data_IF_621616437118
#
_entry.id   IF_621616437118
#
_cell.length_a   1.000
_cell.length_b   1.000
_cell.length_c   1.000
_cell.angle_alpha   90.00
_cell.angle_beta   90.00
_cell.angle_gamma   90.00
#
_symmetry.space_group_name_H-M   'P 1'
#
loop_
_entity.id
_entity.type
_entity.pdbx_description
1 polymer ?
#
# COMPACT_ATOMS: atom_id res chain seq x y z
N UNK A 1 13.45 -9.02 9.42
CA UNK A 1 13.88 -8.04 7.95
C UNK A 1 13.33 -7.06 7.90
N UNK A 2 13.47 -6.07 6.85
CA UNK A 2 12.85 -4.96 6.60
C UNK A 2 11.68 -5.80 5.22
N UNK A 3 10.67 -5.07 4.62
CA UNK A 3 10.07 -5.38 3.44
C UNK A 3 10.55 -4.07 2.81
N UNK A 4 10.21 -4.09 1.28
CA UNK A 4 10.55 -2.99 0.54
C UNK A 4 8.86 -2.86 -0.34
N UNK A 5 7.93 -2.38 -0.06
CA UNK A 5 6.87 -1.91 -1.05
C UNK A 5 7.12 -0.72 -2.39
N UNK A 6 7.14 -0.81 -3.18
CA UNK A 6 7.51 0.28 -4.16
C UNK A 6 6.84 -0.07 -5.25
N UNK A 7 6.88 0.68 -6.64
CA UNK A 7 6.63 0.78 -8.23
C UNK A 7 8.00 0.36 -8.70
N UNK A 8 7.91 -0.43 -9.75
CA UNK A 8 8.84 -0.99 -10.34
C UNK A 8 8.93 0.29 -11.66
N UNK A 9 7.57 0.29 -12.03
CA UNK A 9 7.45 1.66 -13.35
C UNK A 9 8.19 1.82 -13.91
N UNK A 10 8.69 0.86 -14.59
CA UNK A 10 9.51 0.57 -16.12
C UNK A 10 10.81 -0.46 -16.16
N UNK A 11 11.85 -0.67 -16.69
CA UNK A 11 13.04 -1.81 -16.48
C UNK A 11 13.21 -1.81 -15.35
N UNK A 12 13.42 -2.72 -15.04
CA UNK A 12 14.29 -3.61 -13.62
C UNK A 12 15.92 -3.70 -14.00
N UNK A 13 16.39 -2.96 -14.21
CA UNK A 13 18.39 -3.48 -14.38
C UNK A 13 18.94 -4.34 -13.69
N UNK A 14 18.83 -4.11 -12.74
CA UNK A 14 18.83 -4.90 -11.55
C UNK A 14 18.21 -6.41 -10.92
N UNK A 15 18.13 -7.63 -11.21
CA UNK A 15 16.91 -8.78 -10.76
C UNK A 15 17.72 -9.84 -10.76
N UNK A 16 17.15 -10.38 -9.34
CA UNK A 16 18.07 -11.87 -9.65
C UNK A 16 17.26 -13.06 -10.29
N UNK A 17 17.91 -13.68 -11.28
CA UNK A 17 17.74 -14.29 -12.48
C UNK A 17 18.85 -15.62 -12.04
N UNK A 18 18.14 -17.20 -12.83
CA UNK A 18 19.40 -17.98 -12.96
C UNK A 18 20.68 -17.66 -13.50
N UNK A 19 21.23 -16.76 -14.37
CA UNK A 19 21.92 -16.30 -14.29
C UNK A 19 23.23 -15.32 -13.32
N UNK A 20 22.04 -14.45 -12.84
CA UNK A 20 23.11 -13.40 -11.73
C UNK A 20 22.92 -14.24 -10.31
N UNK A 21 22.25 -15.51 -10.22
CA UNK A 21 22.09 -16.10 -8.78
C UNK A 21 23.13 -15.86 -8.40
N UNK A 22 24.49 -16.46 -8.18
CA UNK A 22 25.21 -16.89 -8.02
C UNK A 22 26.66 -15.59 -7.45
N UNK A 23 26.52 -14.37 -8.79
CA UNK A 23 27.01 -13.56 -8.00
C UNK A 23 25.96 -12.33 -7.50
N UNK A 24 24.52 -12.36 -6.81
CA UNK A 24 24.21 -11.64 -6.11
C UNK A 24 24.26 -12.34 -4.52
N UNK A 25 24.31 -13.88 -4.67
CA UNK A 25 24.71 -14.46 -3.00
C UNK A 25 26.59 -13.73 -3.02
N UNK A 26 27.14 -13.28 -4.01
CA UNK A 26 28.40 -13.20 -3.33
C UNK A 26 28.66 -11.28 -3.12
N UNK A 27 27.46 -10.78 -3.42
CA UNK A 27 27.15 -9.85 -2.83
C UNK A 27 27.18 -8.77 -4.19
N UNK A 28 26.14 -7.99 -3.80
CA UNK A 28 25.55 -6.62 -4.89
C UNK A 28 26.12 -5.56 -4.75
N UNK A 29 26.90 -4.57 -5.32
CA UNK A 29 27.06 -3.72 -4.94
C UNK A 29 26.31 -2.21 -4.69
N UNK A 30 26.26 -1.77 -3.99
CA UNK A 30 25.33 -0.23 -4.06
C UNK A 30 24.81 0.83 -4.72
N UNK A 31 25.94 0.65 -5.24
CA UNK A 31 26.27 1.67 -6.34
C UNK A 31 25.90 1.29 -7.77
N UNK A 32 25.51 0.26 -7.85
CA UNK A 32 24.75 -0.67 -9.22
C UNK A 32 22.78 -0.72 -8.78
N UNK A 33 22.87 -0.38 -8.09
CA UNK A 33 21.32 -0.47 -7.24
C UNK A 33 20.76 0.73 -8.02
N UNK A 34 19.44 0.42 -8.70
CA UNK A 34 18.56 1.71 -8.71
C UNK A 34 18.11 2.24 -7.56
N UNK A 35 18.10 3.64 -7.21
CA UNK A 35 17.60 4.84 -6.30
C UNK A 35 16.71 4.29 -5.32
N UNK A 36 15.43 3.98 -6.02
CA UNK A 36 14.65 3.18 -5.10
C UNK A 36 15.18 1.92 -4.00
N UNK A 37 15.85 1.29 -4.60
CA UNK A 37 16.34 -0.01 -3.85
C UNK A 37 17.41 0.52 -3.08
N UNK A 38 18.53 1.29 -3.20
CA UNK A 38 19.58 1.63 -2.50
C UNK A 38 18.88 2.59 -1.45
N UNK A 39 17.96 3.73 -1.92
CA UNK A 39 17.62 4.00 -0.52
C UNK A 39 16.84 3.31 0.24
N UNK A 40 16.28 2.33 -0.27
CA UNK A 40 15.48 1.25 0.56
C UNK A 40 16.81 0.52 1.78
N UNK A 41 17.77 -0.05 1.46
CA UNK A 41 18.94 -0.52 1.98
C UNK A 41 19.34 0.70 2.89
N UNK A 42 19.56 2.05 2.57
CA UNK A 42 20.16 2.64 3.13
C UNK A 42 19.11 3.18 4.85
N UNK A 43 18.22 3.42 4.32
CA UNK A 43 16.91 4.00 5.19
C UNK A 43 17.38 2.03 6.17
N UNK A 44 17.46 0.76 5.93
CA UNK A 44 17.31 -0.41 6.47
C UNK A 44 18.72 -0.26 7.13
N UNK A 45 19.37 0.12 6.84
CA UNK A 45 20.93 0.17 7.57
C UNK A 45 20.52 1.23 9.14
N UNK A 46 19.73 2.37 8.53
CA UNK A 46 20.10 3.29 9.42
C UNK A 46 18.92 3.20 10.47
N UNK A 47 17.91 2.37 9.99
CA UNK A 47 17.10 1.62 11.23
C UNK A 47 17.83 0.63 12.14
N UNK A 48 19.53 0.24 11.77
CA UNK A 48 19.72 -0.73 12.73
C UNK A 48 19.52 -2.05 12.62
N UNK A 49 18.73 -2.63 11.04
CA UNK A 49 18.13 -3.59 10.87
C UNK A 49 19.60 -4.30 9.86
N UNK A 50 19.56 -5.80 9.69
CA UNK A 50 20.76 -6.11 9.39
C UNK A 50 20.35 -6.52 7.42
N UNK A 51 19.02 -6.98 7.52
CA UNK A 51 18.04 -7.40 6.13
C UNK A 51 16.98 -6.80 5.87
N UNK A 52 17.10 -6.67 4.45
CA UNK A 52 15.55 -6.53 3.69
C UNK A 52 15.27 -7.73 2.49
N UNK A 53 13.84 -7.57 2.30
CA UNK A 53 13.41 -8.66 1.60
C UNK A 53 12.88 -6.95 0.57
N UNK A 54 13.32 -7.72 -1.29
CA UNK A 54 13.05 -7.03 -2.13
C UNK A 54 12.54 -8.18 -3.08
N UNK A 55 11.30 -7.58 -4.03
CA UNK A 55 10.73 -8.68 -4.76
C UNK A 55 11.86 -9.06 -6.32
N UNK A 56 12.34 -8.12 -6.64
CA UNK A 56 13.40 -8.26 -7.86
C UNK A 56 14.81 -8.88 -7.36
N UNK A 57 15.42 -8.85 -6.00
CA UNK A 57 16.44 -9.29 -5.14
C UNK A 57 15.92 -10.45 -4.78
N UNK A 58 15.12 -11.13 -4.15
CA UNK A 58 14.93 -12.15 -3.31
C UNK A 58 13.88 -12.97 -4.35
N UNK A 59 13.50 -13.12 -5.26
CA UNK A 59 12.83 -13.89 -6.20
C UNK A 59 13.56 -14.18 -7.34
N UNK A 60 14.16 -15.46 -7.90
CA UNK A 60 14.82 -15.49 -9.56
C UNK A 60 13.34 -15.78 -10.50
N UNK A 61 13.27 -14.11 -11.21
CA UNK A 61 12.61 -13.59 -12.24
C UNK A 61 12.17 -14.51 -13.09
N UNK A 62 13.26 -15.34 -13.75
CA UNK A 62 12.81 -16.33 -14.93
C UNK A 62 13.14 -17.81 -14.55
N UNK A 63 12.64 -17.89 -12.82
CA UNK A 63 12.03 -19.13 -12.32
C UNK A 63 10.17 -19.06 -12.30
N UNK A 64 9.73 -19.61 -12.82
CA UNK A 64 7.88 -19.93 -12.68
C UNK A 64 7.85 -20.03 -11.24
N UNK A 65 8.59 -21.46 -11.07
CA UNK A 65 8.61 -22.13 -10.33
C UNK A 65 9.12 -21.36 -8.44
N UNK A 66 10.08 -20.64 -8.71
CA UNK A 66 10.29 -19.67 -7.52
C UNK A 66 9.41 -18.91 -7.43
N UNK A 67 9.15 -18.23 -8.57
CA UNK A 67 8.37 -16.89 -8.16
C UNK A 67 6.57 -17.84 -7.54
N UNK A 68 6.17 -18.52 -8.09
CA UNK A 68 4.85 -19.34 -7.52
C UNK A 68 5.11 -19.31 -6.79
N UNK A 69 6.12 -19.76 -5.45
CA UNK A 69 6.43 -20.48 -4.24
C UNK A 69 7.01 -18.98 -3.54
N UNK A 70 7.45 -17.87 -3.73
CA UNK A 70 7.16 -16.59 -3.60
C UNK A 70 6.50 -15.67 -2.79
N UNK A 71 5.28 -15.89 -4.34
CA UNK A 71 4.26 -14.70 -4.41
C UNK A 71 3.82 -15.83 -3.23
N UNK A 72 3.40 -17.04 -2.79
CA UNK A 72 2.53 -17.20 -2.13
C UNK A 72 2.91 -17.32 -0.49
N UNK A 73 4.57 -16.87 -0.26
CA UNK A 73 5.09 -16.27 0.98
C UNK A 73 4.79 -14.90 1.27
N UNK A 74 4.55 -14.09 -0.07
CA UNK A 74 4.97 -12.56 0.10
C UNK A 74 4.15 -12.04 1.11
N UNK A 75 2.80 -12.80 1.85
CA UNK A 75 2.03 -12.48 2.83
C UNK A 75 2.40 -12.68 4.25
N UNK A 76 3.67 -13.40 4.23
CA UNK A 76 4.19 -13.63 5.35
C UNK A 76 5.41 -13.31 5.81
N UNK A 77 5.77 -12.52 4.45
CA UNK A 77 7.17 -11.09 4.56
C UNK A 77 6.43 -10.56 4.99
N UNK A 78 5.67 -9.03 4.57
CA UNK A 78 5.16 -8.55 4.90
C UNK A 78 4.76 -8.04 6.19
N UNK A 79 3.89 -9.18 6.54
CA UNK A 79 2.92 -9.37 7.97
C UNK A 79 4.35 -9.75 9.50
N UNK A 80 5.58 -10.34 8.82
CA UNK A 80 6.08 -11.04 9.77
C UNK A 80 7.90 -9.83 9.33
N UNK A 81 7.62 -8.75 8.91
CA UNK A 81 8.64 -7.73 9.09
C UNK A 81 8.65 -7.13 9.76
N UNK A 82 10.07 -6.55 10.64
CA UNK A 82 9.69 -5.58 11.37
C UNK A 82 9.55 -4.42 11.36
N UNK A 83 9.54 -3.96 9.88
CA UNK A 83 9.22 -2.53 9.44
C UNK A 83 9.12 -3.18 8.01
N UNK A 84 7.87 -2.58 6.97
CA UNK A 84 7.49 -2.65 5.71
C UNK A 84 7.81 -0.68 5.39
N UNK A 85 9.44 -0.65 4.44
CA UNK A 85 9.11 0.64 4.11
C UNK A 85 8.63 0.75 2.38
N UNK A 86 7.74 1.61 2.81
CA UNK A 86 6.81 1.87 1.15
C UNK A 86 7.30 3.44 0.56
N UNK A 87 7.95 3.03 -0.71
CA UNK A 87 8.61 4.23 -1.59
C UNK A 87 7.52 5.08 -2.08
N UNK A 88 6.78 5.80 -1.68
CA UNK A 88 5.36 5.89 -1.95
C UNK A 88 4.95 6.93 -2.96
N UNK A 89 6.48 7.72 -2.85
CA UNK A 89 6.59 8.84 -3.79
C UNK A 89 7.21 8.17 -5.05
N UNK A 90 7.79 7.38 -5.05
CA UNK A 90 8.83 6.67 -6.33
C UNK A 90 7.40 6.25 -7.08
N UNK A 91 7.35 6.20 -8.56
CA UNK A 91 6.82 6.00 -9.47
C UNK A 91 7.51 5.16 -9.91
N UNK A 92 8.89 4.64 -10.23
CA UNK A 92 9.65 3.62 -10.65
C UNK A 92 10.94 3.16 -9.63
N UNK A 93 11.82 2.23 -10.40
CA UNK A 93 13.04 1.54 -9.14
C UNK A 93 14.38 2.51 -9.41
N UNK A 94 14.17 3.75 -10.28
CA UNK A 94 15.29 5.01 -10.71
C UNK A 94 14.88 5.89 -10.10
N UNK A 95 14.05 6.42 -9.64
CA UNK A 95 13.64 7.56 -8.92
C UNK A 95 14.10 7.78 -7.51
N UNK A 96 14.23 7.25 -6.75
CA UNK A 96 14.60 7.21 -5.19
C UNK A 96 13.36 7.71 -4.50
N UNK A 97 13.64 7.94 -3.17
CA UNK A 97 12.29 8.58 -2.23
C UNK A 97 13.08 9.37 -1.17
N UNK A 98 14.32 9.42 -1.05
CA UNK A 98 15.39 10.05 -0.06
C UNK A 98 15.76 10.96 -0.43
N UNK A 99 15.41 12.14 -1.65
CA UNK A 99 15.90 13.08 -2.12
C UNK A 99 14.76 14.12 -1.73
N UNK A 100 15.33 15.40 -1.35
CA UNK A 100 15.03 16.74 -1.15
C UNK A 100 13.19 16.82 -1.71
N UNK A 101 12.34 16.43 -0.85
CA UNK A 101 11.16 16.85 -1.76
C UNK A 101 11.04 18.07 -2.83
N UNK A 102 10.75 17.82 -3.88
CA UNK A 102 10.43 18.78 -4.75
C UNK A 102 9.38 19.68 -4.25
N UNK A 103 9.25 21.03 -3.85
CA UNK A 103 7.98 21.92 -3.46
C UNK A 103 6.92 22.08 -5.01
N UNK A 104 5.65 20.96 -4.10
CA UNK A 104 4.72 20.85 -4.84
C UNK A 104 4.13 22.36 -5.13
N UNK A 105 3.74 22.82 -6.13
CA UNK A 105 2.86 24.16 -6.73
C UNK A 105 1.63 24.41 -6.35
N UNK A 106 1.09 23.70 -4.93
CA UNK A 106 -0.01 23.88 -4.14
C UNK A 106 0.31 24.32 -3.02
N UNK A 107 -0.27 25.65 -2.81
CA UNK A 107 0.17 26.30 -1.61
C UNK A 107 -0.75 27.39 -1.72
N UNK A 108 -1.99 27.46 -0.29
CA UNK A 108 -2.11 28.38 0.81
C UNK A 108 -2.98 27.13 1.90
N UNK A 109 -3.02 27.79 3.14
CA UNK A 109 -2.58 28.80 4.08
C UNK A 109 -2.18 27.69 5.22
N UNK A 110 -1.69 28.50 6.49
CA UNK A 110 -0.95 27.53 7.87
C UNK A 110 -2.49 27.24 8.69
N UNK A 111 -2.40 26.55 9.47
CA UNK A 111 -3.30 25.57 10.29
C UNK A 111 -2.46 26.47 11.68
N UNK A 112 -2.78 27.18 12.64
CA UNK A 112 -2.24 27.91 14.04
C UNK A 112 -1.92 25.91 14.90
N UNK A 113 -1.33 25.62 14.44
CA UNK A 113 -0.35 24.48 15.65
C UNK A 113 0.09 25.40 17.14
N UNK A 114 -0.87 25.40 17.62
CA UNK A 114 -0.29 25.97 19.30
C UNK A 114 1.30 25.84 19.54
N UNK A 115 2.24 25.88 19.41
CA UNK A 115 3.59 25.43 19.72
C UNK A 115 3.11 24.14 20.91
N UNK A 116 3.87 22.81 21.05
CA UNK A 116 3.41 22.67 22.33
C UNK A 116 4.29 23.32 23.66
N UNK A 117 3.35 23.29 24.66
CA UNK A 117 3.64 24.61 25.92
C UNK A 117 5.16 24.44 26.38
N UNK A 118 5.76 23.58 26.18
CA UNK A 118 7.03 23.97 26.76
C UNK A 118 8.72 23.54 25.61
N UNK A 119 7.97 23.17 23.93
CA UNK A 119 8.85 23.72 23.28
C UNK A 119 9.67 24.84 23.06
N UNK A 120 11.07 25.20 22.72
CA UNK A 120 11.68 26.33 22.08
C UNK A 120 11.01 26.46 20.95
N UNK A 121 10.51 27.74 20.25
CA UNK A 121 10.62 28.34 18.94
C UNK A 121 11.54 27.82 18.18
N UNK A 122 11.43 27.20 16.87
CA UNK A 122 11.99 26.65 15.88
C UNK A 122 11.61 27.85 14.82
N UNK A 123 12.41 27.89 13.90
CA UNK A 123 12.89 28.57 12.91
C UNK A 123 12.79 27.44 11.74
N UNK A 124 11.46 27.48 11.18
CA UNK A 124 11.04 26.18 9.95
C UNK A 124 9.54 27.27 8.54
N UNK A 125 9.87 25.94 7.90
CA UNK A 125 8.75 25.85 6.24
C UNK A 125 7.44 25.70 7.16
N UNK A 126 6.66 26.26 6.12
CA UNK A 126 5.15 25.96 6.20
C UNK A 126 4.75 25.37 4.88
N UNK A 127 4.91 24.35 4.60
CA UNK A 127 4.35 23.90 3.04
C UNK A 127 2.11 24.75 3.27
N UNK A 128 2.14 24.90 1.99
CA UNK A 128 0.32 25.40 2.30
C UNK A 128 -0.30 24.62 1.42
N UNK A 129 -1.73 24.21 0.94
CA UNK A 129 -2.50 24.08 -0.25
C UNK A 129 -3.69 24.34 -0.75
N UNK A 130 -3.76 25.17 -1.95
CA UNK A 130 -4.92 25.22 -2.67
C UNK A 130 -5.86 24.07 -2.68
N UNK A 131 -5.54 22.73 -2.31
CA UNK A 131 -6.58 22.01 -2.83
C UNK A 131 -5.93 20.77 -1.55
N UNK A 132 -7.06 19.93 -1.03
CA UNK A 132 -6.47 19.14 0.33
C UNK A 132 -5.60 17.87 -0.39
N UNK A 133 -4.49 17.54 0.25
CA UNK A 133 -3.51 16.64 -0.13
C UNK A 133 -4.63 15.08 -0.36
N UNK A 134 -4.04 14.59 -1.66
CA UNK A 134 -4.96 13.01 -2.03
C UNK A 134 -4.27 12.18 -1.54
N UNK A 135 -4.08 11.73 -0.13
CA UNK A 135 -3.21 10.69 0.12
C UNK A 135 -3.31 9.49 -0.88
N UNK A 136 -4.38 9.27 -1.73
CA UNK A 136 -4.61 8.05 -2.91
C UNK A 136 -3.54 8.59 -3.98
N UNK A 137 -3.52 9.88 -3.91
CA UNK A 137 -2.39 10.02 -5.44
C UNK A 137 -0.56 9.85 -5.78
N UNK A 138 -0.50 9.46 -4.04
CA UNK A 138 1.04 8.69 -4.41
C UNK A 138 1.02 7.80 -5.12
N UNK A 139 1.87 7.34 -5.91
CA UNK A 139 2.82 6.49 -7.43
C UNK A 139 2.46 5.15 -7.11
N UNK A 140 2.40 4.76 -5.87
CA UNK A 140 2.38 3.22 -5.35
C UNK A 140 0.73 2.81 -5.21
N UNK A 141 -0.06 3.58 -4.97
CA UNK A 141 -1.40 3.39 -5.13
C UNK A 141 -1.48 3.11 -6.43
N UNK A 142 -1.10 3.03 -7.52
CA UNK A 142 -1.23 2.79 -8.73
C UNK A 142 -1.28 1.39 -8.97
N UNK A 143 -0.32 0.68 -8.24
CA UNK A 143 0.05 -0.57 -8.87
C UNK A 143 -0.89 -1.49 -7.67
N UNK A 144 -1.02 -2.69 -8.00
CA UNK A 144 -2.45 -3.44 -7.42
C UNK A 144 -1.49 -4.13 -6.04
N UNK A 145 -0.31 -4.88 -6.29
CA UNK A 145 0.04 -5.92 -5.27
C UNK A 145 0.52 -5.06 -3.87
N UNK A 146 0.45 -3.53 -4.22
CA UNK A 146 0.68 -2.80 -3.36
C UNK A 146 -0.21 -2.25 -1.96
N UNK A 147 -1.43 -2.66 -2.18
CA UNK A 147 -2.34 -2.90 -1.20
C UNK A 147 -2.35 -4.18 -0.27
N UNK A 148 -1.80 -5.00 -0.95
CA UNK A 148 -1.85 -6.23 0.09
C UNK A 148 -0.58 -5.96 0.90
N UNK A 149 0.44 -5.43 0.65
CA UNK A 149 1.98 -5.52 1.06
C UNK A 149 1.34 -3.48 2.06
N UNK A 150 0.63 -2.68 1.75
CA UNK A 150 0.26 -1.84 2.64
C UNK A 150 -0.45 -2.76 3.96
N UNK A 151 -1.43 -3.34 4.11
CA UNK A 151 -2.62 -3.93 4.64
C UNK A 151 -1.92 -5.08 5.50
N UNK A 152 -0.83 -5.83 5.20
CA UNK A 152 -0.40 -6.75 5.67
C UNK A 152 0.48 -6.80 6.90
N UNK A 153 1.12 -5.39 6.43
CA UNK A 153 2.28 -4.67 7.29
C UNK A 153 1.84 -4.21 8.93
N UNK A 154 2.17 -4.87 9.70
CA UNK A 154 1.84 -4.22 10.85
C UNK A 154 2.57 -3.11 11.70
N UNK A 155 3.48 -2.77 10.83
CA UNK A 155 4.53 -1.23 11.23
C UNK A 155 5.17 -0.95 9.54
N UNK A 156 4.49 0.40 9.52
CA UNK A 156 4.94 0.73 7.63
C UNK A 156 5.48 2.08 8.23
N UNK A 157 6.59 2.12 7.17
CA UNK A 157 7.03 3.85 7.10
C UNK A 157 7.43 4.13 5.70
N UNK A 158 6.45 5.19 5.66
CA UNK A 158 6.02 5.38 4.17
C UNK A 158 6.79 6.73 3.77
N UNK A 159 7.34 6.97 2.79
CA UNK A 159 7.88 7.78 2.39
C UNK A 159 7.02 8.37 1.21
N UNK A 160 5.79 9.10 1.45
CA UNK A 160 4.95 9.57 0.53
C UNK A 160 5.39 11.10 -0.22
N UNK A 161 4.64 11.99 -0.95
CA UNK A 161 5.42 12.77 -1.66
C UNK A 161 5.17 13.84 -1.16
N UNK A 162 4.03 14.60 0.02
CA UNK A 162 4.35 15.52 0.99
C UNK A 162 5.19 14.84 2.34
N UNK A 163 4.85 13.82 2.79
CA UNK A 163 5.41 13.45 4.38
C UNK A 163 5.63 11.83 4.56
N UNK A 164 6.87 11.43 5.22
CA UNK A 164 7.24 10.41 5.74
C UNK A 164 5.81 10.34 6.76
N UNK A 165 5.05 9.45 6.53
CA UNK A 165 3.99 9.24 7.44
C UNK A 165 4.64 7.81 7.81
N UNK A 166 4.02 7.30 9.17
CA UNK A 166 4.35 5.99 9.80
C UNK A 166 2.99 5.40 10.84
N UNK A 167 2.93 4.23 10.86
CA UNK A 167 1.74 3.56 11.55
C UNK A 167 2.39 2.43 12.35
N UNK A 168 1.57 1.75 12.98
CA UNK A 168 1.86 0.44 13.87
C UNK A 168 0.39 0.11 14.43
N UNK A 169 0.26 -1.18 14.77
CA UNK A 169 -1.03 -1.41 15.75
C UNK A 169 -1.51 -0.59 17.05
N UNK A 170 -0.39 0.24 17.28
CA UNK A 170 -0.63 1.39 18.43
C UNK A 170 -1.08 2.62 18.73
N UNK A 171 -0.16 3.22 17.16
CA UNK A 171 0.09 4.41 16.56
C UNK A 171 0.24 4.80 15.20
N UNK A 172 -0.20 6.32 15.02
CA UNK A 172 0.39 6.35 13.51
C UNK A 172 0.94 8.03 13.90
N UNK A 173 1.52 8.18 12.92
CA UNK A 173 2.31 9.86 12.44
C UNK A 173 2.25 10.48 11.56
N UNK A 174 3.32 11.26 11.30
CA UNK A 174 3.86 11.81 10.11
C UNK A 174 5.33 12.70 10.57
N UNK A 175 5.48 13.51 9.59
CA UNK A 175 6.79 14.44 9.53
C UNK A 175 6.46 16.04 9.19
N UNK A 176 6.48 17.04 10.25
CA UNK A 176 6.05 18.44 10.48
C UNK A 176 4.26 18.64 10.26
N UNK A 177 3.26 19.36 10.25
CA UNK A 177 2.39 19.65 10.55
C UNK A 177 1.26 18.70 10.16
N UNK A 178 0.03 18.87 10.41
CA UNK A 178 -1.53 17.87 9.76
C UNK A 178 -1.81 18.28 8.48
N UNK A 179 -1.95 17.54 7.83
CA UNK A 179 -2.65 18.14 6.10
C UNK A 179 -3.82 17.99 6.30
N UNK A 180 -4.32 19.17 5.28
CA UNK A 180 -5.71 19.03 4.96
C UNK A 180 -5.75 18.07 4.19
N UNK A 181 -7.02 17.20 4.26
CA UNK A 181 -7.26 16.41 3.51
C UNK A 181 -8.40 16.07 3.33
N UNK A 182 -9.27 17.83 2.90
CA UNK A 182 -10.48 18.01 2.66
C UNK A 182 -11.70 16.96 3.29
N UNK A 183 -11.31 16.23 4.64
CA UNK A 183 -12.60 15.88 4.88
C UNK A 183 -13.37 14.66 4.86
N UNK A 184 -13.07 13.58 4.53
CA UNK A 184 -13.79 12.41 4.28
C UNK A 184 -12.22 11.46 4.33
N UNK A 185 -11.30 11.31 4.91
CA UNK A 185 -10.64 11.05 5.35
C UNK A 185 -11.20 10.08 6.73
N UNK A 186 -11.32 8.91 7.02
CA UNK A 186 -11.40 8.41 8.48
C UNK A 186 -10.09 8.90 8.70
N UNK A 187 -9.84 10.01 10.18
CA UNK A 187 -8.79 10.01 10.89
C UNK A 187 -8.62 8.47 11.65
N UNK A 188 -7.45 7.48 11.68
CA UNK A 188 -7.49 6.79 12.91
C UNK A 188 -7.43 7.25 14.28
N UNK A 189 -7.31 8.35 14.11
CA UNK A 189 -7.59 9.24 15.24
C UNK A 189 -8.93 9.06 15.72
N UNK A 190 -9.57 8.20 16.48
CA UNK A 190 -11.13 7.92 17.24
C UNK A 190 -10.94 8.89 18.43
N UNK A 191 -11.16 10.14 18.32
CA UNK A 191 -11.41 10.52 19.96
C UNK A 191 -12.68 10.75 20.06
N UNK A 192 -13.15 10.18 21.29
CA UNK A 192 -14.43 9.57 21.86
C UNK A 192 -15.54 10.79 22.76
N UNK A 193 -15.64 11.24 21.73
CA UNK A 193 -16.89 12.26 22.01
C UNK A 193 -18.44 12.36 21.83
N UNK A 194 -18.67 11.59 22.92
CA UNK A 194 -20.23 12.14 22.90
C UNK A 194 -21.48 11.81 22.05
N UNK A 195 -20.99 11.56 20.78
CA UNK A 195 -22.44 11.92 19.50
C UNK A 195 -22.98 10.77 18.80
N UNK A 196 -23.76 9.79 19.82
CA UNK A 196 -24.83 9.53 18.34
C UNK A 196 -23.95 7.89 17.46
N UNK A 197 -22.97 8.00 17.89
CA UNK A 197 -21.92 6.80 16.74
C UNK A 197 -23.29 5.55 17.15
N UNK A 198 -23.69 5.14 15.67
CA UNK A 198 -24.54 3.86 15.39
C UNK A 198 -23.53 3.16 15.38
N UNK A 199 -23.62 2.26 16.54
CA UNK A 199 -23.05 1.21 16.60
C UNK A 199 -23.65 -0.20 15.74
N UNK A 200 -22.97 -0.30 13.80
CA UNK A 200 -22.94 -0.96 13.46
C UNK A 200 -22.51 -2.79 13.75
N UNK A 201 -23.38 -3.37 13.68
CA UNK A 201 -23.05 -4.40 14.00
C UNK A 201 -21.52 -4.98 13.54
N UNK A 202 -21.29 -6.29 13.99
CA UNK A 202 -19.56 -6.49 13.91
C UNK A 202 -19.55 -7.48 12.33
N UNK A 203 -20.91 -7.69 11.77
CA UNK A 203 -20.74 -7.99 10.53
C UNK A 203 -20.60 -7.02 9.62
N UNK A 204 -21.82 -5.94 9.74
CA UNK A 204 -21.72 -4.78 8.66
C UNK A 204 -20.17 -3.76 8.62
N UNK A 205 -19.80 -4.03 10.16
CA UNK A 205 -18.24 -3.04 10.14
C UNK A 205 -16.88 -3.77 9.57
N UNK A 206 -17.45 -5.50 9.51
CA UNK A 206 -16.18 -6.09 8.52
C UNK A 206 -16.52 -6.35 6.86
N UNK A 207 -17.90 -5.99 6.22
CA UNK A 207 -18.47 -5.70 5.29
C UNK A 207 -17.62 -4.08 4.53
N UNK A 208 -17.99 -3.03 5.69
CA UNK A 208 -17.30 -2.04 5.27
C UNK A 208 -15.93 -1.64 4.86
N UNK A 209 -15.18 -2.72 6.07
CA UNK A 209 -13.57 -3.34 5.75
C UNK A 209 -13.63 -3.53 4.03
N UNK A 210 -14.06 -4.70 3.88
CA UNK A 210 -14.37 -5.10 2.77
C UNK A 210 -14.56 -4.58 1.12
N UNK A 211 -15.78 -3.48 1.19
CA UNK A 211 -15.83 -2.98 0.37
C UNK A 211 -14.99 -1.40 0.07
N UNK A 212 -14.18 -0.80 1.42
CA UNK A 212 -13.36 -0.16 1.09
C UNK A 212 -11.90 -0.66 0.60
N UNK A 213 -11.95 -2.43 0.94
CA UNK A 213 -10.57 -3.08 0.11
C UNK A 213 -11.12 -3.06 -1.48
N UNK A 214 -11.33 -3.22 -2.02
CA UNK A 214 -12.63 -3.55 -3.28
C UNK A 214 -12.15 -2.57 -3.94
N UNK A 215 -12.95 -0.95 -3.33
CA UNK A 215 -12.81 0.22 -3.56
C UNK A 215 -11.43 1.04 -4.09
N UNK A 216 -10.48 0.74 -3.15
CA UNK A 216 -9.17 0.79 -2.91
C UNK A 216 -8.70 -0.28 -3.94
N UNK A 217 -9.13 -1.40 -4.35
CA UNK A 217 -8.19 -2.20 -5.09
C UNK A 217 -8.44 -2.15 -6.38
N UNK A 218 -9.58 -1.85 -6.76
CA UNK A 218 -10.71 -1.70 -8.34
C UNK A 218 -9.55 -0.72 -8.98
N UNK A 219 -9.86 0.33 -8.42
CA UNK A 219 -9.06 1.80 -9.10
C UNK A 219 -7.21 1.11 -9.37
N UNK A 220 -6.54 0.35 -9.01
CA UNK A 220 -5.39 0.26 -9.65
C UNK A 220 -5.05 -1.11 -10.49
N UNK A 221 -4.00 -0.62 -11.01
CA UNK A 221 -3.48 -1.21 -12.21
C UNK A 221 -2.81 -2.30 -12.22
N UNK A 222 -2.73 -3.37 -12.64
CA UNK A 222 -1.79 -4.71 -12.78
C UNK A 222 -0.99 -4.55 -13.99
N UNK A 223 0.04 -4.96 -14.11
CA UNK A 223 0.75 -5.68 -15.17
C UNK A 223 0.18 -6.93 -15.99
N UNK A 224 -0.07 -7.88 -15.09
CA UNK A 224 -0.79 -9.43 -15.20
C UNK A 224 -2.23 -9.83 -14.62
N UNK A 225 -3.07 -9.27 -15.54
CA UNK A 225 -4.82 -9.06 -15.31
C UNK A 225 -4.72 -10.30 -14.80
N UNK A 226 -4.57 -11.96 -14.80
CA UNK A 226 -4.52 -12.91 -13.45
C UNK A 226 -4.28 -12.22 -12.05
N UNK A 227 -3.47 -12.08 -12.11
CA UNK A 227 -3.33 -11.45 -10.18
C UNK A 227 -4.49 -10.86 -9.66
N UNK A 228 -5.69 -10.19 -10.41
CA UNK A 228 -6.56 -9.73 -9.73
C UNK A 228 -7.14 -9.94 -8.39
N UNK A 229 -7.32 -11.59 -8.49
CA UNK A 229 -7.92 -11.86 -7.03
C UNK A 229 -6.19 -12.72 -6.52
N UNK A 230 -5.49 -13.24 -6.82
CA UNK A 230 -4.29 -13.61 -6.34
C UNK A 230 -3.77 -12.12 -5.32
N UNK A 231 -3.69 -11.24 -6.00
CA UNK A 231 -3.21 -9.88 -5.20
C UNK A 231 -3.83 -9.32 -4.38
N UNK A 232 -5.40 -9.35 -4.01
CA UNK A 232 -6.02 -9.38 -2.37
C UNK A 232 -6.33 -10.19 -1.69
N UNK A 233 -5.74 -11.48 -2.17
CA UNK A 233 -6.29 -13.17 -1.95
C UNK A 233 -5.73 -12.95 -0.19
N UNK A 234 -5.14 -12.59 0.49
CA UNK A 234 -4.46 -13.01 1.69
C UNK A 234 -4.88 -12.15 2.59
N UNK A 235 -5.46 -10.42 1.87
CA UNK A 235 -6.52 -9.38 2.56
C UNK A 235 -8.07 -10.27 2.78
N UNK A 236 -8.12 -10.86 1.95
CA UNK A 236 -9.73 -11.60 1.93
C UNK A 236 -9.43 -13.06 3.48
N UNK A 237 -8.35 -13.55 3.26
CA UNK A 237 -7.98 -14.42 3.81
C UNK A 237 -7.94 -14.21 5.72
N UNK A 238 -7.34 -13.17 5.64
CA UNK A 238 -7.19 -12.10 7.31
C UNK A 238 -8.53 -11.48 7.55
N UNK A 239 -9.39 -10.94 6.33
CA UNK A 239 -10.86 -10.75 7.10
C UNK A 239 -11.75 -11.68 7.44
N UNK A 240 -11.22 -13.18 6.97
CA UNK A 240 -11.79 -14.16 7.22
C UNK A 240 -11.50 -15.05 8.37
N UNK A 241 -9.83 -14.66 8.57
CA UNK A 241 -9.48 -14.78 10.40
C UNK A 241 -10.58 -13.97 11.21
N UNK A 242 -10.59 -12.83 11.27
CA UNK A 242 -10.88 -11.68 11.89
C UNK A 242 -12.74 -11.80 11.86
N UNK A 243 -13.29 -12.33 11.07
CA UNK A 243 -14.65 -12.71 11.00
C UNK A 243 -15.14 -13.93 11.73
N UNK A 244 -14.07 -14.60 12.11
CA UNK A 244 -14.56 -16.07 12.62
C UNK A 244 -15.20 -16.41 12.12
N UNK A 245 -15.61 -16.78 10.90
CA UNK A 245 -17.04 -17.27 10.38
C UNK A 245 -18.58 -16.49 10.03
N UNK A 246 -18.42 -15.15 10.60
CA UNK A 246 -19.32 -14.15 10.41
C UNK A 246 -19.82 -13.60 8.69
N UNK A 247 -18.70 -13.40 7.78
CA UNK A 247 -18.94 -13.48 6.62
C UNK A 247 -19.32 -14.51 5.81
N UNK A 248 -19.58 -15.51 6.40
CA UNK A 248 -19.36 -16.89 5.31
C UNK A 248 -18.50 -17.50 4.69
N UNK A 249 -18.90 -18.28 3.39
CA UNK A 249 -17.56 -18.26 2.38
C UNK A 249 -17.14 -16.98 1.70
N UNK A 250 -16.03 -16.94 1.21
CA UNK A 250 -15.21 -16.60 0.45
C UNK A 250 -15.89 -17.12 -1.45
N UNK A 251 -15.88 -16.45 -1.65
CA UNK A 251 -16.89 -16.00 -3.60
C UNK A 251 -15.85 -15.18 -4.60
N UNK A 252 -14.61 -15.71 -4.78
CA UNK A 252 -13.71 -15.02 -6.34
C UNK A 252 -13.67 -13.30 -5.91
N UNK A 253 -13.86 -12.94 -4.63
CA UNK A 253 -14.13 -11.85 -4.50
C UNK A 253 -15.25 -11.20 -3.64
N UNK A 254 -16.11 -11.74 -3.40
CA UNK A 254 -17.35 -11.83 -2.45
C UNK A 254 -17.45 -12.44 -1.37
N UNK A 255 -18.79 -12.08 -0.70
CA UNK A 255 -18.48 -12.75 0.75
C UNK A 255 -20.10 -13.42 0.74
N UNK A 256 -20.03 -14.69 1.68
CA UNK A 256 -21.87 -14.79 1.39
C UNK A 256 -22.75 -14.44 1.90
N UNK A 257 -22.00 -13.79 3.30
CA UNK A 257 -23.45 -12.93 3.98
C UNK A 257 -23.71 -12.04 3.39
N UNK A 258 -23.12 -11.61 1.87
CA UNK A 258 -23.96 -10.11 1.45
C UNK A 258 -24.28 -10.58 -0.09
N UNK A 259 -24.22 -12.06 -0.42
CA UNK A 259 -24.22 -12.43 -1.83
C UNK A 259 -25.17 -11.71 -3.05
N UNK A 260 -26.61 -11.30 -1.92
CA UNK A 260 -27.32 -10.55 -2.79
C UNK A 260 -27.21 -9.18 -3.39
N UNK A 261 -26.80 -8.85 -2.35
CA UNK A 261 -26.20 -7.47 -2.38
C UNK A 261 -24.60 -7.01 -3.12
N UNK A 262 -23.79 -8.08 -2.54
CA UNK A 262 -22.42 -7.65 -3.47
C UNK A 262 -22.43 -8.42 -4.98
N UNK A 263 -23.65 -8.66 -5.52
CA UNK A 263 -23.69 -9.60 -6.78
C UNK A 263 -23.97 -8.01 -7.86
N UNK A 264 -24.64 -7.13 -6.68
CA UNK A 264 -25.29 -5.42 -7.39
C UNK A 264 -24.14 -4.64 -7.83
N UNK A 265 -22.98 -5.26 -7.43
CA UNK A 265 -21.36 -4.07 -7.89
C UNK A 265 -21.74 -3.74 -9.62
N UNK A 266 -21.28 -2.53 -9.48
CA UNK A 266 -21.22 -1.90 -10.68
C UNK A 266 -20.03 -1.25 -11.36
N UNK A 267 -19.45 -0.56 -12.32
CA UNK A 267 -18.45 0.36 -12.53
C UNK A 267 -18.56 1.62 -12.10
N UNK A 268 -17.85 2.55 -11.42
CA UNK A 268 -17.77 3.93 -11.74
C UNK A 268 -18.36 4.62 -13.22
N UNK A 269 -18.35 5.78 -13.31
CA UNK A 269 -18.92 6.56 -13.93
C UNK A 269 -17.16 7.11 -14.79
N UNK A 270 -16.43 7.22 -14.33
CA UNK A 270 -15.37 6.94 -14.65
C UNK A 270 -13.98 6.32 -15.18
N UNK A 271 -15.19 5.03 -15.90
CA UNK A 271 -14.65 3.98 -16.64
C UNK A 271 -14.00 2.82 -16.54
N UNK A 272 -13.32 2.36 -17.51
CA UNK A 272 -12.81 0.69 -17.72
C UNK A 272 -13.57 -0.16 -18.40
N UNK A 273 -13.31 -1.43 -18.56
CA UNK A 273 -13.55 -2.53 -19.62
C UNK A 273 -13.90 -3.84 -18.38
N UNK A 274 -14.53 -5.02 -19.25
CA UNK A 274 -14.70 -6.16 -18.87
C UNK A 274 -12.95 -6.72 -19.37
N UNK A 275 -12.51 -7.48 -19.05
CA UNK A 275 -11.48 -7.85 -19.63
C UNK A 275 -11.69 -9.20 -20.79
N UNK A 276 -11.24 -9.17 -21.68
CA UNK A 276 -11.35 -10.13 -22.86
C UNK A 276 -11.28 -11.15 -22.39
N UNK A 277 -9.92 -11.85 -21.75
CA UNK A 277 -9.75 -12.79 -21.20
C UNK A 277 -10.46 -13.43 -19.45
N UNK A 278 -10.30 -14.66 -19.28
CA UNK A 278 -10.65 -14.95 -18.03
C UNK A 278 -9.89 -14.36 -17.10
N UNK A 279 -10.22 -13.34 -16.20
CA UNK A 279 -9.54 -13.22 -14.75
C UNK A 279 -9.91 -13.60 -13.85
N UNK A 280 -11.56 -13.75 -14.07
CA UNK A 280 -12.81 -14.24 -12.54
C UNK A 280 -13.71 -14.49 -13.15
N UNK A 281 -14.57 -15.02 -12.38
CA UNK A 281 -16.12 -15.17 -12.93
C UNK A 281 -16.60 -14.33 -13.39
N UNK A 282 -17.77 -13.89 -14.05
CA UNK A 282 -18.47 -12.84 -15.05
C UNK A 282 -19.00 -12.14 -14.07
N UNK A 283 -19.69 -12.48 -13.27
CA UNK A 283 -20.42 -12.29 -11.59
C UNK A 283 -19.44 -11.92 -10.30
N UNK A 284 -18.17 -11.76 -10.69
CA UNK A 284 -17.61 -10.97 -9.71
C UNK A 284 -16.85 -9.63 -10.03
N UNK A 285 -16.80 -8.60 -9.62
CA UNK A 285 -16.38 -7.34 -9.64
C UNK A 285 -14.77 -7.19 -10.10
N UNK A 286 -14.00 -8.87 -9.71
CA UNK A 286 -12.80 -8.74 -10.44
C UNK A 286 -12.65 -9.64 -11.87
N UNK A 287 -13.81 -9.21 -12.39
CA UNK A 287 -13.99 -9.51 -14.07
C UNK A 287 -13.92 -8.15 -14.78
N UNK A 288 -13.75 -7.37 -13.62
CA UNK A 288 -13.96 -6.17 -14.78
C UNK A 288 -12.16 -5.10 -14.29
N UNK A 289 -12.02 -4.47 -15.67
CA UNK A 289 -10.57 -3.84 -16.01
C UNK A 289 -11.00 -2.22 -15.24
N UNK A 290 -11.34 -1.63 -13.93
CA UNK A 290 -11.22 -0.27 -13.83
C UNK A 290 -12.08 -0.35 -12.27
N UNK A 291 -12.31 0.78 -11.90
CA UNK A 291 -13.22 1.36 -10.78
C UNK A 291 -14.61 0.78 -10.41
N UNK A 292 -14.64 -0.34 -9.08
CA UNK A 292 -16.41 -0.73 -8.88
C UNK A 292 -16.19 -0.63 -7.44
#
# INVERSE_FOLDING_TARGET
>A
WCALSYCWGGPQPVTTTRATYDAHLSGIPLASLPATLRDAITTTALLGIPYIWIDALCIIQDDERDKAVEIARMPAVYERARVTLAASSAAACADGFLAERAWHALCTEPQEQQPPQQAPPRLGAVILSRQPYRTGTDPINARGWTLQERVLSPRLREFATAQVRWRCAEAAGSDGAALDTGGRGRSDDADADGTGAVRLDREEALLQVWDGVVWEYSKRKLTVPGDKLPAVSSVATRLSELANGVLGRYYAGIWEATLPHALLWHPTPDGGKRFAEYVAPSWSWASYDGPV
#
